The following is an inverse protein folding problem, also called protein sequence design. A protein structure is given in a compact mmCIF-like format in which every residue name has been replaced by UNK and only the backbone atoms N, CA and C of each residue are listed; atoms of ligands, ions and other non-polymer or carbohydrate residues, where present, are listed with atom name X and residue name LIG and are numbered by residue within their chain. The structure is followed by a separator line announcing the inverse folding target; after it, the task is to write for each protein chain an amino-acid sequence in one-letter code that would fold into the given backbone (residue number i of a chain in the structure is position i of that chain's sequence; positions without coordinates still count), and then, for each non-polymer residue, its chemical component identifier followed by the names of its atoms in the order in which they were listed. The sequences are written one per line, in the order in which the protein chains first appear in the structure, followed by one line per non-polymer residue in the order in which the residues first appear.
data_IF_046342011589
#
_entry.id   IF_046342011589
#
_cell.length_a   1.000
_cell.length_b   1.000
_cell.length_c   1.000
_cell.angle_alpha   90.00
_cell.angle_beta   90.00
_cell.angle_gamma   90.00
#
_symmetry.space_group_name_H-M   'P 1'
#
loop_
_entity.id
_entity.type
_entity.pdbx_description
1 polymer ?
#
# COMPACT_ATOMS: atom_id res chain seq x y z
N UNK A 1 12.65 10.53 -21.74
CA UNK A 1 11.99 9.98 -20.26
C UNK A 1 11.14 10.57 -19.99
N UNK A 2 10.09 10.92 -19.55
CA UNK A 2 9.00 11.83 -19.12
C UNK A 2 9.39 11.76 -17.52
N UNK A 3 9.50 13.44 -17.28
CA UNK A 3 10.28 13.48 -15.84
C UNK A 3 9.23 12.84 -14.77
N UNK A 4 8.73 12.83 -14.80
CA UNK A 4 7.34 11.80 -13.58
C UNK A 4 6.66 11.35 -13.93
N UNK A 5 6.90 9.79 -12.85
CA UNK A 5 5.34 8.85 -13.42
C UNK A 5 4.25 8.91 -12.69
N UNK A 6 4.00 9.81 -12.14
CA UNK A 6 2.68 10.44 -11.70
C UNK A 6 2.49 11.84 -10.99
N UNK A 7 1.47 12.36 -11.24
CA UNK A 7 1.38 13.84 -10.59
C UNK A 7 -0.02 14.10 -10.27
N UNK A 8 -0.14 15.06 -9.49
CA UNK A 8 -1.30 15.67 -8.94
C UNK A 8 -1.21 17.35 -8.31
N UNK A 9 -2.14 17.67 -9.30
CA UNK A 9 -2.47 18.95 -9.44
C UNK A 9 -3.71 19.73 -8.12
N UNK A 10 -3.57 20.31 -7.60
CA UNK A 10 -4.56 20.72 -6.72
C UNK A 10 -5.85 19.57 -6.23
N UNK A 11 -5.26 18.13 -6.32
CA UNK A 11 -6.07 17.17 -5.90
C UNK A 11 -7.02 17.16 -4.87
N UNK A 12 -8.39 17.04 -4.97
CA UNK A 12 -8.94 16.92 -4.20
C UNK A 12 -10.02 15.94 -4.06
N UNK A 13 -10.24 14.97 -2.94
CA UNK A 13 -11.28 14.10 -2.47
C UNK A 13 -11.82 14.28 -1.36
N UNK A 14 -13.27 14.20 -1.37
CA UNK A 14 -13.95 13.96 -0.04
C UNK A 14 -15.13 13.22 -0.71
N UNK A 15 -15.70 12.91 0.23
CA UNK A 15 -16.65 11.80 0.75
C UNK A 15 -17.47 12.86 2.28
N UNK A 16 -18.60 13.45 1.52
CA UNK A 16 -19.65 13.90 2.23
C UNK A 16 -18.75 15.49 2.68
N UNK A 17 -19.03 15.74 4.24
CA UNK A 17 -18.12 16.62 4.76
C UNK A 17 -16.20 16.36 5.27
N UNK A 18 -16.35 14.86 4.87
CA UNK A 18 -14.84 14.28 5.34
C UNK A 18 -14.01 14.80 4.19
N UNK A 19 -13.47 15.86 4.63
CA UNK A 19 -11.73 15.80 3.00
C UNK A 19 -10.86 14.69 3.40
N UNK A 20 -10.36 14.12 2.28
CA UNK A 20 -9.30 13.12 2.51
C UNK A 20 -7.73 13.53 2.29
N UNK A 21 -8.47 14.14 0.91
CA UNK A 21 -7.45 15.02 0.22
C UNK A 21 -7.98 16.63 0.23
N UNK A 22 -6.85 17.23 0.49
CA UNK A 22 -7.16 18.82 -0.11
C UNK A 22 -6.18 19.49 -0.39
N UNK A 23 -6.52 20.32 -1.78
CA UNK A 23 -5.30 21.04 -2.31
C UNK A 23 -4.63 20.24 -2.97
N UNK A 24 -3.92 19.15 -3.06
CA UNK A 24 -2.76 18.53 -2.88
C UNK A 24 -1.98 18.29 -4.84
N UNK A 25 -0.96 18.90 -3.98
CA UNK A 25 -0.24 19.20 -5.49
C UNK A 25 1.54 18.52 -4.93
N UNK A 26 1.92 17.46 -5.85
CA UNK A 26 2.73 16.76 -5.89
C UNK A 26 2.83 15.86 -6.85
N UNK A 27 4.46 15.57 -7.25
CA UNK A 27 4.68 14.61 -8.36
C UNK A 27 6.02 13.89 -7.86
N UNK A 28 5.61 13.00 -8.65
CA UNK A 28 6.52 11.54 -8.25
C UNK A 28 7.30 10.96 -9.04
N UNK A 29 8.61 10.92 -8.87
CA UNK A 29 9.54 10.28 -9.45
C UNK A 29 9.87 9.18 -10.31
N UNK A 30 10.52 8.63 -11.55
CA UNK A 30 10.71 7.04 -11.41
C UNK A 30 11.78 6.58 -10.39
N UNK A 31 11.14 5.29 -10.63
CA UNK A 31 12.11 4.26 -9.35
C UNK A 31 12.44 5.27 -7.98
N UNK A 32 11.34 5.77 -7.72
CA UNK A 32 11.22 6.43 -5.87
C UNK A 32 10.54 5.11 -4.81
N UNK A 33 11.06 4.78 -3.84
CA UNK A 33 10.57 4.47 -3.10
C UNK A 33 9.65 5.25 -1.87
N UNK A 34 8.94 4.59 -1.43
CA UNK A 34 8.00 5.76 -1.41
C UNK A 34 7.33 5.26 -0.18
N UNK A 35 7.43 5.32 1.28
CA UNK A 35 6.67 4.74 2.21
C UNK A 35 5.88 5.94 2.69
N UNK A 36 4.08 5.33 2.64
CA UNK A 36 3.28 6.11 3.49
C UNK A 36 2.86 6.22 4.61
N UNK A 37 2.81 7.01 5.73
CA UNK A 37 2.80 7.09 6.71
C UNK A 37 1.63 7.78 7.31
N UNK A 38 0.89 7.74 8.39
CA UNK A 38 -0.13 8.57 8.61
C UNK A 38 -1.45 7.72 9.80
N UNK A 39 -2.23 8.63 10.51
CA UNK A 39 -3.00 7.71 11.53
C UNK A 39 -4.24 7.58 10.56
N UNK A 40 -4.99 6.27 11.27
CA UNK A 40 -6.10 5.24 10.20
C UNK A 40 -6.76 6.14 9.87
N UNK A 41 -7.40 5.72 9.25
CA UNK A 41 -8.64 6.59 8.83
C UNK A 41 -7.98 8.06 7.78
N UNK A 42 -7.36 8.36 7.82
CA UNK A 42 -6.55 9.70 6.92
C UNK A 42 -6.71 9.47 5.84
N UNK A 43 -6.62 8.15 4.80
CA UNK A 43 -7.02 8.10 3.44
C UNK A 43 -6.08 7.61 2.68
N UNK A 44 -4.76 7.04 3.39
CA UNK A 44 -3.75 6.06 2.84
C UNK A 44 -4.59 5.40 1.81
N UNK A 45 -5.48 4.51 2.14
CA UNK A 45 -5.74 3.58 1.17
C UNK A 45 -6.47 3.96 0.21
N UNK A 46 -7.38 4.98 0.51
CA UNK A 46 -8.02 6.10 -0.91
C UNK A 46 -7.22 6.84 -1.99
N UNK A 47 -6.06 7.35 -1.19
CA UNK A 47 -4.76 7.92 -2.17
C UNK A 47 -4.20 6.80 -2.98
N UNK A 48 -3.70 5.66 -2.25
CA UNK A 48 -3.44 4.96 -3.61
C UNK A 48 -4.39 3.99 -4.51
N UNK A 49 -5.97 4.00 -4.32
CA UNK A 49 -6.75 3.74 -5.21
C UNK A 49 -6.51 4.99 -6.32
N UNK A 50 -6.88 5.87 -5.63
CA UNK A 50 -7.10 7.37 -6.78
C UNK A 50 -5.42 7.20 -7.25
N UNK A 51 -4.27 6.93 -7.36
CA UNK A 51 -3.08 6.34 -8.09
C UNK A 51 -3.37 5.16 -8.90
N UNK A 52 -4.10 4.15 -8.55
CA UNK A 52 -4.45 2.92 -9.39
C UNK A 52 -5.80 3.93 -10.39
N UNK A 53 -6.09 4.81 -10.71
CA UNK A 53 -7.00 5.30 -11.03
C UNK A 53 -8.60 3.92 -10.98
N UNK A 54 -8.52 3.48 -9.64
CA UNK A 54 -9.71 3.10 -9.47
C UNK A 54 -11.14 4.18 -8.81
N UNK A 55 -10.39 5.05 -8.34
CA UNK A 55 -10.76 6.05 -7.83
C UNK A 55 -10.58 7.33 -8.19
N UNK A 56 -11.75 8.32 -8.22
CA UNK A 56 -11.68 9.40 -9.66
C UNK A 56 -11.18 10.42 -8.07
N UNK A 57 -10.56 12.43 -8.11
CA UNK A 57 -10.45 12.92 -7.53
C UNK A 57 -11.83 13.52 -7.52
N UNK A 58 -12.27 14.64 -6.31
CA UNK A 58 -13.37 15.42 -6.81
C UNK A 58 -12.99 16.71 -7.41
N UNK A 59 -12.05 17.31 -7.51
CA UNK A 59 -11.25 18.59 -8.18
C UNK A 59 -10.15 18.33 -8.59
N UNK A 60 -9.67 19.28 -9.09
CA UNK A 60 -8.05 19.50 -9.42
C UNK A 60 -7.73 17.97 -10.52
N UNK A 61 -6.61 17.71 -10.62
CA UNK A 61 -5.92 16.56 -11.82
C UNK A 61 -4.86 15.29 -10.85
N UNK A 62 -5.69 14.27 -11.04
CA UNK A 62 -4.31 13.33 -10.48
C UNK A 62 -4.24 12.21 -11.92
N UNK A 63 -3.12 11.84 -11.98
CA UNK A 63 -2.69 11.34 -13.47
C UNK A 63 -1.47 10.90 -13.33
N UNK A 64 -1.93 9.44 -13.55
CA UNK A 64 -0.34 8.61 -14.78
C UNK A 64 0.27 8.99 -15.71
N UNK A 65 1.05 8.88 -16.00
CA UNK A 65 1.83 9.67 -17.20
C UNK A 65 1.79 8.83 -18.18
N UNK A 66 1.45 9.34 -19.33
CA UNK A 66 1.11 8.19 -20.85
C UNK A 66 2.31 7.61 -20.66
N UNK A 67 1.98 5.87 -21.13
CA UNK A 67 3.11 5.26 -21.39
C UNK A 67 3.90 4.25 -20.40
N UNK A 68 3.14 5.19 -19.39
CA UNK A 68 3.62 3.79 -17.86
C UNK A 68 2.36 3.19 -17.38
N UNK A 69 2.71 1.94 -16.50
CA UNK A 69 1.86 0.69 -16.28
C UNK A 69 1.55 1.08 -14.52
N UNK A 70 -0.01 0.69 -14.51
CA UNK A 70 0.67 0.86 -12.61
C UNK A 70 -0.41 -0.65 -12.06
N UNK A 71 -0.05 -1.02 -10.83
CA UNK A 71 -0.52 -2.21 -10.58
C UNK A 71 -0.66 -1.92 -8.86
N UNK A 72 -1.62 -2.24 -8.14
CA UNK A 72 -1.84 -2.28 -6.72
C UNK A 72 -2.78 -3.62 -6.17
N UNK A 73 -1.59 -4.01 -5.06
CA UNK A 73 -2.22 -4.95 -4.28
C UNK A 73 -3.22 -4.11 -3.64
N UNK A 74 -4.77 -4.81 -3.79
CA UNK A 74 -5.55 -4.85 -2.79
C UNK A 74 -5.64 -5.66 -1.40
N UNK A 75 -6.70 -5.35 -0.66
CA UNK A 75 -6.93 -5.96 0.63
C UNK A 75 -7.97 -7.02 0.45
N UNK A 76 -8.87 -7.34 -0.69
CA UNK A 76 -9.27 -8.46 -1.44
C UNK A 76 -8.95 -8.18 -2.78
N UNK A 77 -7.75 -9.10 -3.00
CA UNK A 77 -7.61 -8.95 -4.43
C UNK A 77 -8.35 -9.90 -5.21
N UNK A 78 -8.49 -8.84 -6.63
CA UNK A 78 -9.06 -10.09 -8.05
C UNK A 78 -8.24 -11.20 -7.87
N UNK A 79 -8.73 -12.13 -7.73
CA UNK A 79 -8.13 -13.51 -8.18
C UNK A 79 -9.15 -13.91 -9.60
N UNK A 80 -8.97 -15.03 -10.33
CA UNK A 80 -9.76 -15.69 -10.96
C UNK A 80 -10.69 -17.12 -10.30
N UNK A 81 -11.29 -17.35 -9.45
CA UNK A 81 -11.99 -18.22 -8.53
C UNK A 81 -12.27 -19.46 -9.18
N UNK A 82 -12.09 -19.34 -10.83
CA UNK A 82 -12.12 -20.61 -11.68
C UNK A 82 -10.80 -21.13 -11.71
N UNK A 83 -9.84 -20.65 -11.40
CA UNK A 83 -8.16 -21.11 -11.66
C UNK A 83 -7.78 -21.57 -10.65
N UNK A 84 -6.68 -22.61 -10.52
CA UNK A 84 -5.37 -22.64 -9.78
C UNK A 84 -5.06 -21.73 -9.34
N UNK A 85 -3.47 -21.59 -8.47
CA UNK A 85 -3.59 -20.47 -8.12
C UNK A 85 -1.67 -20.23 -9.10
N UNK A 86 -1.44 -21.74 -9.30
CA UNK A 86 -0.25 -21.20 -10.41
C UNK A 86 -0.57 -20.69 -11.80
N UNK A 87 -2.32 -20.91 -12.13
CA UNK A 87 -2.81 -20.66 -13.25
C UNK A 87 -2.68 -18.75 -12.83
N UNK A 88 -3.21 -18.60 -11.68
CA UNK A 88 -3.45 -16.91 -11.89
C UNK A 88 -2.46 -16.03 -11.49
N UNK A 89 -1.20 -17.10 -11.12
CA UNK A 89 -0.28 -16.57 -11.10
C UNK A 89 0.65 -16.10 -12.52
N UNK A 90 0.31 -17.12 -13.62
CA UNK A 90 0.69 -17.20 -14.74
C UNK A 90 0.53 -16.21 -15.63
N UNK A 91 -1.04 -15.32 -15.37
CA UNK A 91 -1.21 -14.58 -16.18
C UNK A 91 -0.78 -13.13 -15.99
N UNK A 92 0.22 -13.16 -15.14
CA UNK A 92 1.35 -11.86 -14.71
C UNK A 92 1.90 -11.66 -16.22
N UNK A 93 2.25 -13.04 -16.69
CA UNK A 93 3.26 -13.18 -17.62
C UNK A 93 2.23 -12.40 -19.01
N UNK A 94 1.38 -12.52 -19.19
CA UNK A 94 0.61 -12.23 -20.02
C UNK A 94 0.65 -12.88 -21.32
N UNK A 95 0.98 -11.68 -22.61
CA UNK A 95 1.32 -12.52 -24.00
C UNK A 95 2.77 -12.82 -23.90
N UNK A 96 3.62 -12.50 -23.31
CA UNK A 96 4.76 -13.68 -23.00
C UNK A 96 4.54 -14.71 -23.28
N UNK A 97 3.38 -15.07 -21.93
CA UNK A 97 3.43 -16.66 -21.65
C UNK A 97 3.12 -17.12 -22.93
N UNK A 98 1.53 -16.11 -24.02
CA UNK A 98 0.82 -16.65 -24.88
C UNK A 98 2.07 -16.59 -25.82
N UNK A 99 3.09 -16.37 -26.34
CA UNK A 99 4.58 -16.16 -27.33
C UNK A 99 5.46 -17.79 -26.94
N UNK A 100 5.33 -17.41 -26.05
CA UNK A 100 6.01 -18.94 -25.20
C UNK A 100 5.61 -20.06 -25.73
N UNK A 101 4.32 -19.85 -25.41
CA UNK A 101 3.23 -21.07 -25.79
C UNK A 101 3.07 -21.43 -27.11
N UNK A 102 3.29 -20.42 -28.02
CA UNK A 102 3.13 -20.70 -29.37
C UNK A 102 4.19 -20.65 -30.02
N UNK A 103 5.73 -20.60 -29.64
CA UNK A 103 6.88 -20.54 -29.40
C UNK A 103 7.12 -22.18 -29.84
N UNK A 104 6.66 -22.79 -28.23
CA UNK A 104 6.48 -24.52 -28.70
C UNK A 104 5.70 -25.13 -29.34
N UNK A 105 4.79 -24.77 -29.50
CA UNK A 105 3.89 -25.10 -30.54
C UNK A 105 4.07 -25.67 -31.91
N UNK A 106 5.14 -24.55 -32.32
CA UNK A 106 5.68 -24.64 -33.89
C UNK A 106 6.25 -25.48 -33.59
N UNK A 107 7.43 -25.63 -32.81
CA UNK A 107 8.48 -26.82 -32.55
C UNK A 107 7.94 -28.07 -32.88
N UNK A 108 6.49 -28.45 -32.29
CA UNK A 108 5.58 -29.55 -32.93
C UNK A 108 5.21 -29.55 -33.86
N UNK A 109 4.64 -28.30 -34.66
CA UNK A 109 3.94 -28.15 -35.91
C UNK A 109 5.08 -28.84 -36.79
N UNK A 110 6.51 -28.23 -36.92
CA UNK A 110 7.60 -28.67 -37.30
C UNK A 110 7.74 -30.28 -37.73
N UNK A 111 7.31 -31.13 -36.63
CA UNK A 111 7.65 -32.73 -37.19
C UNK A 111 6.77 -33.14 -38.03
N UNK A 112 5.56 -32.57 -38.28
CA UNK A 112 5.02 -32.53 -39.58
C UNK A 112 5.70 -32.30 -40.86
N UNK A 113 5.96 -33.53 -41.80
CA UNK A 113 6.44 -33.30 -43.19
C UNK A 113 5.78 -32.49 -44.28
N UNK A 114 4.19 -32.32 -43.76
CA UNK A 114 3.62 -31.49 -44.63
C UNK A 114 3.95 -29.97 -44.29
N UNK A 115 4.14 -29.16 -43.35
CA UNK A 115 3.91 -27.86 -42.60
C UNK A 115 4.59 -27.11 -43.41
N UNK A 116 4.12 -26.18 -43.70
CA UNK A 116 5.34 -24.46 -44.05
C UNK A 116 5.77 -23.88 -43.32
N UNK A 117 7.41 -24.98 -43.76
CA UNK A 117 8.21 -25.01 -43.05
C UNK A 117 9.16 -23.14 -42.88
N UNK A 118 9.12 -22.67 -44.50
CA UNK A 118 9.54 -21.22 -44.73
C UNK A 118 8.85 -20.30 -43.59
N UNK A 119 7.13 -20.47 -43.46
CA UNK A 119 6.40 -19.69 -42.82
C UNK A 119 6.51 -19.85 -41.20
N UNK A 120 6.75 -20.69 -41.29
CA UNK A 120 6.76 -21.26 -39.34
C UNK A 120 8.08 -20.82 -38.94
N UNK A 121 9.47 -21.08 -39.92
CA UNK A 121 10.54 -20.72 -39.13
C UNK A 121 10.80 -18.84 -39.32
N UNK A 122 9.92 -18.04 -40.03
CA UNK A 122 9.55 -16.51 -39.54
C UNK A 122 8.88 -15.88 -38.59
N UNK A 123 7.89 -17.14 -38.47
CA UNK A 123 7.30 -16.43 -36.59
C UNK A 123 7.88 -17.12 -36.02
N UNK A 124 8.41 -18.32 -35.70
CA UNK A 124 8.93 -18.36 -34.47
C UNK A 124 10.53 -17.56 -34.49
N UNK A 125 11.21 -16.88 -35.21
CA UNK A 125 12.22 -15.72 -35.57
C UNK A 125 11.47 -14.48 -34.67
N UNK A 126 10.73 -14.29 -35.64
CA UNK A 126 9.82 -13.11 -34.73
C UNK A 126 9.59 -13.10 -33.27
N UNK A 127 9.25 -14.28 -32.64
CA UNK A 127 8.82 -14.96 -31.47
C UNK A 127 9.51 -14.64 -30.87
N UNK A 128 10.58 -15.06 -31.62
CA UNK A 128 12.28 -15.42 -30.37
C UNK A 128 12.91 -14.00 -29.58
N UNK A 129 12.73 -13.24 -30.81
CA UNK A 129 13.06 -12.02 -30.38
C UNK A 129 12.23 -11.16 -29.58
N UNK A 130 11.33 -11.60 -29.37
CA UNK A 130 10.05 -10.71 -28.54
C UNK A 130 10.20 -11.51 -27.28
N UNK A 131 10.38 -12.84 -27.46
CA UNK A 131 10.54 -13.70 -25.88
C UNK A 131 12.08 -13.39 -25.44
N UNK A 132 13.25 -13.31 -25.66
CA UNK A 132 14.43 -13.18 -25.42
C UNK A 132 14.35 -11.33 -25.02
N UNK A 133 13.90 -10.48 -25.52
CA UNK A 133 13.74 -9.30 -24.98
C UNK A 133 13.22 -8.55 -23.88
N UNK A 134 12.27 -9.94 -23.50
CA UNK A 134 10.96 -9.93 -22.37
C UNK A 134 12.36 -10.76 -21.06
N UNK A 135 13.08 -11.85 -21.42
CA UNK A 135 13.55 -12.84 -20.55
C UNK A 135 12.63 -13.93 -20.78
N UNK A 136 11.77 -13.59 -21.24
CA UNK A 136 10.33 -14.86 -21.48
C UNK A 136 10.94 -16.19 -21.43
N UNK A 137 12.00 -16.85 -21.35
CA UNK A 137 12.20 -18.23 -21.30
C UNK A 137 12.46 -19.02 -19.92
N UNK A 138 12.80 -18.00 -19.00
CA UNK A 138 12.68 -18.01 -17.54
C UNK A 138 11.55 -17.91 -16.93
N UNK A 139 10.58 -17.50 -17.10
CA UNK A 139 9.19 -17.31 -16.62
C UNK A 139 8.44 -18.52 -15.66
N UNK A 140 8.59 -19.45 -16.07
CA UNK A 140 8.57 -20.84 -15.03
C UNK A 140 9.67 -20.97 -13.66
N UNK A 141 10.69 -20.60 -13.75
CA UNK A 141 11.52 -20.43 -13.01
C UNK A 141 11.09 -19.60 -12.03
N UNK A 142 11.06 -17.94 -12.51
CA UNK A 142 10.71 -16.79 -11.92
C UNK A 142 8.83 -16.78 -11.18
N UNK A 143 8.50 -17.95 -11.33
CA UNK A 143 6.63 -18.00 -10.93
C UNK A 143 7.56 -18.42 -9.86
N UNK A 144 8.26 -20.28 -9.95
CA UNK A 144 8.57 -20.88 -8.57
C UNK A 144 9.24 -20.22 -7.56
N UNK A 145 10.11 -19.30 -8.43
CA UNK A 145 11.17 -18.44 -7.34
C UNK A 145 10.17 -18.03 -6.12
N UNK A 146 9.33 -16.90 -7.02
CA UNK A 146 8.29 -16.26 -6.55
C UNK A 146 7.40 -16.34 -5.19
N UNK A 147 6.83 -17.66 -6.18
CA UNK A 147 6.01 -18.88 -5.19
C UNK A 147 6.28 -19.17 -3.63
N UNK A 148 7.87 -19.69 -4.05
CA UNK A 148 8.23 -20.60 -2.18
C UNK A 148 8.40 -19.43 -1.87
N UNK A 149 9.28 -17.59 -2.17
CA UNK A 149 9.61 -16.98 -1.26
C UNK A 149 8.32 -16.38 -0.76
N UNK A 150 7.40 -16.32 -1.36
CA UNK A 150 5.92 -15.48 -0.75
C UNK A 150 5.07 -16.42 -0.22
N UNK A 151 5.41 -17.87 0.07
CA UNK A 151 5.20 -19.18 0.77
C UNK A 151 3.19 -19.00 0.07
N UNK A 152 3.64 -19.11 -1.49
CA UNK A 152 1.68 -19.59 -1.87
C UNK A 152 1.77 -20.76 -1.63
N UNK A 153 0.21 -21.17 -1.37
CA UNK A 153 -0.10 -22.61 -1.75
C UNK A 153 0.45 -23.36 -2.99
N UNK A 154 -0.23 -24.73 -2.91
CA UNK A 154 0.52 -25.82 -4.38
C UNK A 154 0.29 -25.19 -5.33
N UNK A 155 0.65 -24.66 -6.60
CA UNK A 155 0.17 -24.33 -7.77
C UNK A 155 -0.84 -25.02 -8.45
N UNK A 156 -1.37 -25.66 -8.13
CA UNK A 156 -2.20 -26.89 -8.41
C UNK A 156 -3.54 -26.83 -7.33
N UNK A 157 -3.24 -25.78 -6.40
CA UNK A 157 -4.82 -25.62 -5.13
C UNK A 157 -5.45 -24.84 -5.99
N UNK A 158 -6.99 -24.86 -6.09
CA UNK A 158 -7.99 -24.09 -6.53
C UNK A 158 -8.16 -22.81 -5.99
N UNK A 159 -8.19 -21.84 -6.23
CA UNK A 159 -7.75 -20.26 -5.62
C UNK A 159 -9.33 -20.55 -5.04
N UNK A 160 -10.45 -20.92 -5.17
CA UNK A 160 -11.43 -20.95 -4.47
C UNK A 160 -11.45 -21.84 -2.87
N UNK A 161 -10.35 -22.36 -2.70
CA UNK A 161 -10.51 -22.73 -1.56
C UNK A 161 -9.09 -21.99 -0.50
N UNK A 162 -8.73 -21.35 -0.82
CA UNK A 162 -7.11 -20.42 -0.18
C UNK A 162 -7.93 -19.96 1.05
N UNK A 163 -7.42 -19.76 1.72
CA UNK A 163 -7.59 -18.68 3.01
C UNK A 163 -7.37 -17.09 2.34
N UNK A 164 -8.13 -15.93 3.02
CA UNK A 164 -7.86 -14.42 2.68
C UNK A 164 -6.40 -14.16 2.68
N UNK A 165 -5.50 -14.88 3.42
CA UNK A 165 -4.22 -14.70 3.76
C UNK A 165 -3.11 -15.39 2.65
N UNK A 166 -3.86 -16.37 2.25
CA UNK A 166 -3.48 -17.07 1.15
C UNK A 166 -3.63 -16.21 -0.27
N UNK A 167 -4.83 -15.98 -0.42
CA UNK A 167 -5.05 -15.30 -1.94
C UNK A 167 -4.38 -13.89 -1.71
N UNK A 168 -4.12 -13.59 -0.69
CA UNK A 168 -3.18 -12.39 -0.62
C UNK A 168 -1.60 -12.48 -1.18
N UNK A 169 -0.97 -13.61 -0.97
CA UNK A 169 0.00 -14.03 -1.05
C UNK A 169 0.46 -14.11 -2.57
N UNK A 170 -0.64 -14.91 -2.81
CA UNK A 170 -0.98 -15.29 -4.37
C UNK A 170 -1.18 -13.74 -5.38
N UNK A 171 -1.62 -12.81 -5.17
CA UNK A 171 -2.19 -11.46 -5.83
C UNK A 171 -0.72 -11.04 -5.57
N UNK A 172 -0.28 -10.57 -4.48
CA UNK A 172 1.01 -10.04 -4.29
C UNK A 172 2.16 -11.13 -5.66
N UNK A 173 2.16 -11.88 -5.26
CA UNK A 173 3.27 -13.02 -6.22
C UNK A 173 2.68 -12.26 -7.92
N UNK A 174 1.61 -12.54 -8.23
CA UNK A 174 1.39 -12.33 -9.10
C UNK A 174 1.97 -10.87 -9.65
N UNK A 175 1.09 -9.69 -9.00
CA UNK A 175 1.21 -8.74 -9.55
C UNK A 175 2.92 -8.07 -8.69
N UNK A 176 3.73 -9.04 -8.07
CA UNK A 176 5.75 -8.13 -8.50
C UNK A 176 6.04 -8.89 -9.81
N UNK A 177 5.81 -10.01 -10.48
CA UNK A 177 6.01 -10.79 -11.56
C UNK A 177 5.09 -9.73 -12.79
N UNK A 178 3.85 -8.94 -12.27
CA UNK A 178 3.67 -8.08 -13.37
C UNK A 178 4.83 -7.03 -14.07
N UNK A 179 5.62 -6.59 -12.71
CA UNK A 179 6.47 -5.73 -12.74
C UNK A 179 5.77 -4.52 -13.23
N UNK A 180 4.61 -3.57 -12.97
CA UNK A 180 4.38 -2.55 -13.53
C UNK A 180 5.03 -1.72 -13.15
N UNK A 181 5.58 -0.60 -13.92
CA UNK A 181 6.10 0.56 -13.66
C UNK A 181 5.82 1.65 -12.25
N UNK A 182 4.39 1.96 -11.89
CA UNK A 182 4.07 2.26 -10.51
C UNK A 182 3.71 1.03 -9.65
N UNK A 183 4.14 0.85 -8.75
CA UNK A 183 3.55 -0.37 -7.56
C UNK A 183 3.03 0.25 -6.35
N UNK A 184 2.09 -0.35 -6.09
CA UNK A 184 1.22 0.69 -5.32
C UNK A 184 0.67 -0.68 -4.24
N UNK A 185 1.47 -0.74 -3.06
CA UNK A 185 1.16 -1.79 -1.98
C UNK A 185 0.26 -1.17 -0.87
N UNK A 186 -1.00 -1.89 -0.28
CA UNK A 186 -1.35 -1.41 0.76
C UNK A 186 -1.49 -2.14 1.90
N UNK A 187 -0.51 -2.18 2.63
CA UNK A 187 -0.06 -3.17 3.92
C UNK A 187 0.48 -4.69 3.64
N UNK A 188 1.51 -4.27 2.58
CA UNK A 188 1.94 -5.40 1.80
C UNK A 188 2.76 -6.91 3.28
N UNK A 189 3.11 -6.61 3.61
CA UNK A 189 3.96 -7.22 5.02
C UNK A 189 2.70 -7.77 5.82
N UNK A 190 1.19 -7.70 5.67
CA UNK A 190 0.39 -9.05 6.20
C UNK A 190 0.26 -10.10 6.09
N UNK A 191 0.05 -10.51 6.87
CA UNK A 191 -0.01 -12.09 6.33
C UNK A 191 1.32 -12.96 6.08
N UNK A 192 2.46 -12.31 6.06
CA UNK A 192 3.92 -12.70 5.77
C UNK A 192 4.39 -13.23 6.94
N UNK A 193 5.49 -13.74 6.60
CA UNK A 193 6.66 -14.53 7.70
C UNK A 193 7.56 -13.83 7.80
N UNK A 194 8.63 -13.92 8.44
CA UNK A 194 9.78 -13.12 8.84
C UNK A 194 10.86 -13.31 7.42
N UNK A 195 10.71 -14.54 7.11
CA UNK A 195 11.30 -14.81 5.68
C UNK A 195 11.19 -13.98 4.27
N UNK A 196 9.58 -14.24 4.11
CA UNK A 196 9.00 -13.70 3.34
C UNK A 196 9.36 -12.14 2.93
N UNK A 197 9.03 -11.83 4.23
CA UNK A 197 9.23 -10.18 4.47
C UNK A 197 10.54 -9.23 4.17
N UNK A 198 11.39 -10.35 4.39
CA UNK A 198 13.01 -9.76 3.68
C UNK A 198 13.27 -10.10 2.62
N UNK A 199 12.64 -10.94 1.78
CA UNK A 199 12.67 -11.48 0.18
C UNK A 199 12.04 -10.43 -0.33
N UNK A 200 10.88 -9.68 -0.17
CA UNK A 200 10.35 -8.74 -0.41
C UNK A 200 10.75 -7.51 -0.07
N UNK A 201 11.46 -6.97 0.90
CA UNK A 201 12.22 -5.81 1.17
C UNK A 201 13.44 -5.99 -0.18
N UNK A 202 14.17 -7.17 -0.21
CA UNK A 202 15.21 -6.98 -1.04
C UNK A 202 15.09 -7.22 -2.75
N UNK A 203 13.29 -7.72 -3.31
CA UNK A 203 13.28 -7.88 -3.87
C UNK A 203 12.72 -5.93 -4.70
N UNK A 204 12.29 -5.03 -3.66
CA UNK A 204 11.48 -4.03 -3.73
C UNK A 204 12.59 -3.33 -3.51
N UNK A 205 13.91 -3.63 -2.90
CA UNK A 205 14.73 -2.24 -3.31
C UNK A 205 15.83 -2.79 -4.57
N UNK A 206 15.29 -3.65 -5.39
CA UNK A 206 16.16 -4.55 -6.55
C UNK A 206 14.64 -3.88 -7.62
N UNK A 207 13.60 -3.39 -7.57
CA UNK A 207 12.51 -3.04 -8.35
C UNK A 207 12.58 -1.45 -9.10
N UNK A 208 13.05 -1.65 -10.34
CA UNK A 208 13.54 -0.54 -11.01
C UNK A 208 12.36 0.34 -11.27
N UNK A 209 10.78 0.36 -11.21
CA UNK A 209 9.93 1.19 -11.19
C UNK A 209 9.72 2.09 -9.86
N UNK A 210 8.89 2.99 -9.80
CA UNK A 210 8.28 3.42 -8.20
C UNK A 210 7.56 2.60 -7.77
N UNK A 211 7.81 2.84 -6.39
CA UNK A 211 6.92 1.66 -5.62
C UNK A 211 6.36 2.68 -4.01
N UNK A 212 4.91 2.55 -4.22
CA UNK A 212 4.18 3.47 -3.23
C UNK A 212 3.74 2.40 -1.83
N UNK A 213 4.49 1.77 -0.91
CA UNK A 213 3.89 1.43 0.11
C UNK A 213 3.38 1.48 1.16
N UNK A 214 2.00 1.66 1.68
CA UNK A 214 1.57 1.80 3.18
C UNK A 214 1.43 1.16 4.05
N UNK A 215 2.21 0.65 5.14
CA UNK A 215 2.43 0.08 5.91
C UNK A 215 3.28 0.41 7.39
N UNK A 216 2.40 -0.07 8.20
CA UNK A 216 2.81 0.09 10.15
C UNK A 216 3.88 -0.71 10.25
N UNK A 217 4.40 -1.54 9.34
CA UNK A 217 5.89 -2.11 10.31
C UNK A 217 7.43 -0.81 9.60
N UNK A 218 8.11 -0.78 10.74
CA UNK A 218 8.68 0.05 10.68
C UNK A 218 10.24 -0.36 10.36
N UNK A 219 10.23 -1.90 10.56
CA UNK A 219 11.67 -1.93 9.61
C UNK A 219 11.21 -1.90 8.17
N UNK A 220 10.32 -2.59 7.49
CA UNK A 220 10.20 -2.73 6.56
C UNK A 220 10.52 -1.26 5.81
N UNK A 221 10.12 -0.36 6.22
CA UNK A 221 10.15 1.43 5.76
C UNK A 221 10.96 1.57 5.98
N UNK A 222 11.68 1.28 7.21
CA UNK A 222 13.79 1.73 7.18
C UNK A 222 14.20 1.34 6.13
N UNK A 223 13.88 0.05 5.59
CA UNK A 223 15.22 -0.46 4.92
C UNK A 223 14.52 -0.47 3.08
N UNK A 224 13.48 -0.57 3.01
CA UNK A 224 12.94 0.28 1.62
C UNK A 224 12.78 1.35 1.53
N UNK A 225 11.97 2.23 1.79
CA UNK A 225 11.89 3.89 2.03
C UNK A 225 13.05 4.80 1.57
N UNK A 226 12.85 5.03 0.73
CA UNK A 226 13.59 6.76 0.27
C UNK A 226 13.25 7.74 0.79
N UNK A 227 12.27 7.65 0.34
CA UNK A 227 11.28 9.43 0.76
C UNK A 227 10.06 8.59 2.02
N UNK A 228 9.53 9.30 2.83
CA UNK A 228 8.23 9.15 3.16
C UNK A 228 7.36 10.20 2.97
N UNK A 229 6.25 9.65 2.44
CA UNK A 229 4.95 10.51 2.64
C UNK A 229 3.94 10.71 4.13
N UNK A 230 4.31 11.47 4.28
CA UNK A 230 2.91 11.51 5.68
C UNK A 230 1.37 11.90 5.35
N UNK A 231 0.58 11.31 5.29
CA UNK A 231 -1.02 11.67 5.08
C UNK A 231 -1.46 11.99 6.64
N UNK A 232 -1.57 13.54 6.63
CA UNK A 232 -2.18 13.97 7.65
C UNK A 232 -3.12 15.36 7.38
N UNK A 233 -4.53 14.70 7.89
CA UNK A 233 -5.71 16.49 7.80
C UNK A 233 -5.65 16.54 5.98
N UNK A 234 -5.94 15.85 5.53
CA UNK A 234 -5.31 15.99 3.86
C UNK A 234 -4.76 16.44 3.32
N UNK A 235 -3.44 16.93 3.68
CA UNK A 235 -2.35 17.44 3.18
C UNK A 235 -1.52 16.13 2.88
N UNK A 236 -0.31 16.23 2.27
CA UNK A 236 0.47 14.97 1.89
C UNK A 236 2.24 15.99 2.14
N UNK A 237 2.68 15.18 3.09
CA UNK A 237 3.96 16.05 3.72
C UNK A 237 5.25 14.80 3.08
N UNK A 238 5.93 15.52 2.03
CA UNK A 238 7.28 14.75 1.77
C UNK A 238 8.25 14.68 2.61
N UNK A 239 9.10 13.27 2.57
CA UNK A 239 10.01 13.65 3.84
C UNK A 239 11.48 13.01 2.98
N UNK A 240 12.26 13.48 2.44
CA UNK A 240 13.77 12.44 1.99
C UNK A 240 13.98 11.94 3.29
N UNK A 241 14.37 10.66 2.56
CA UNK A 241 15.32 9.82 3.85
C UNK A 241 14.18 8.38 3.50
N UNK A 242 14.54 7.93 5.26
CA UNK A 242 14.34 6.40 5.99
C UNK A 242 12.64 7.28 6.67
N UNK A 243 12.17 5.71 7.42
CA UNK A 243 11.45 5.84 8.41
C UNK A 243 11.99 6.65 9.48
N UNK A 244 13.44 6.36 10.02
CA UNK A 244 13.79 6.87 11.43
C UNK A 244 14.31 8.80 11.29
N UNK A 245 14.85 8.76 9.80
CA UNK A 245 14.98 10.36 9.38
C UNK A 245 13.44 11.12 9.16
N UNK A 246 12.64 10.06 8.70
CA UNK A 246 11.08 10.73 9.22
C UNK A 246 10.75 11.04 10.37
N UNK A 247 10.95 10.50 11.72
CA UNK A 247 10.55 10.45 12.79
C UNK A 247 11.58 11.82 13.62
N UNK A 248 13.15 12.02 13.06
CA UNK A 248 13.56 12.81 13.63
C UNK A 248 13.06 14.04 13.00
N UNK A 249 12.76 14.08 11.76
CA UNK A 249 12.47 15.54 10.97
C UNK A 249 10.73 15.80 11.70
N UNK A 250 10.22 14.91 12.01
CA UNK A 250 8.58 15.12 12.11
C UNK A 250 8.65 15.73 13.69
N UNK A 251 9.56 14.96 14.74
CA UNK A 251 9.72 15.50 16.21
C UNK A 251 10.06 17.17 15.87
N UNK A 252 11.36 17.66 15.20
CA UNK A 252 11.98 18.77 14.94
C UNK A 252 10.75 19.67 14.56
N UNK A 253 9.72 19.30 13.71
CA UNK A 253 8.53 20.21 13.16
C UNK A 253 7.86 20.31 14.16
N UNK A 254 7.41 19.10 14.69
CA UNK A 254 6.05 19.08 16.24
C UNK A 254 7.07 19.82 17.47
N UNK A 255 8.36 19.95 17.63
CA UNK A 255 8.59 21.36 18.51
C UNK A 255 8.42 22.54 18.21
N UNK A 256 8.80 22.87 17.38
CA UNK A 256 8.98 24.27 16.51
C UNK A 256 7.48 24.72 16.21
N UNK A 257 6.26 23.66 16.06
CA UNK A 257 4.94 24.03 15.88
C UNK A 257 4.50 24.27 17.08
N UNK A 258 4.89 23.15 18.22
CA UNK A 258 4.31 23.36 19.81
C UNK A 258 4.89 24.52 20.10
N UNK A 259 5.77 25.01 20.02
CA UNK A 259 5.98 26.73 20.39
C UNK A 259 5.43 27.25 19.56
N UNK A 260 5.39 27.30 18.53
CA UNK A 260 4.11 28.65 18.04
C UNK A 260 2.93 28.49 18.72
N UNK A 261 1.77 27.14 18.97
CA UNK A 261 0.80 27.16 19.20
C UNK A 261 0.53 27.33 20.60
N UNK A 262 1.77 27.20 21.35
CA UNK A 262 1.91 27.88 23.04
C UNK A 262 1.72 29.28 23.00
N UNK A 263 2.93 29.87 21.93
CA UNK A 263 2.72 31.49 21.85
C UNK A 263 1.44 32.20 21.00
N UNK A 264 0.55 31.55 20.64
CA UNK A 264 -0.61 31.37 19.78
C UNK A 264 -1.83 31.49 21.19
N UNK A 265 -1.34 30.30 21.83
CA UNK A 265 -2.57 30.01 22.71
C UNK A 265 -2.19 31.14 24.20
N UNK A 266 -1.11 31.47 24.37
CA UNK A 266 -0.55 32.63 25.56
C UNK A 266 -1.65 34.05 24.48
N UNK A 267 -1.54 34.19 23.62
CA UNK A 267 -1.94 35.71 23.05
C UNK A 267 -3.39 35.35 23.05
N UNK A 268 -4.01 34.40 22.23
CA UNK A 268 -5.57 34.44 22.53
C UNK A 268 -5.95 34.67 24.04
N UNK A 269 -5.17 34.17 24.93
CA UNK A 269 -5.63 33.83 26.29
C UNK A 269 -5.72 35.58 26.68
N UNK A 270 -4.90 36.26 26.29
CA UNK A 270 -4.66 37.91 26.65
C UNK A 270 -5.50 38.56 26.12
N UNK A 271 -5.79 38.23 25.07
CA UNK A 271 -6.74 38.94 24.31
C UNK A 271 -8.27 38.86 24.83
N UNK A 272 -8.40 37.36 25.07
CA UNK A 272 -9.82 37.16 26.05
C UNK A 272 -10.01 37.66 27.51
N UNK A 273 -8.57 37.73 27.81
CA UNK A 273 -8.73 38.58 29.44
C UNK A 273 -8.70 40.22 29.03
N UNK A 274 -8.47 41.10 27.90
CA UNK A 274 -8.83 42.24 27.58
C UNK A 274 -9.94 42.35 27.23
N UNK A 275 -10.73 41.32 26.42
CA UNK A 275 -12.30 41.43 26.35
C UNK A 275 -13.12 41.67 27.53
N UNK A 276 -12.51 40.64 28.27
CA UNK A 276 -13.62 40.31 29.58
C UNK A 276 -13.71 41.47 30.69
N UNK A 277 -12.16 42.28 30.16
CA UNK A 277 -11.68 43.39 31.21
C UNK A 277 -12.59 44.66 31.49
N UNK A 278 -13.58 45.10 30.47
CA UNK A 278 -14.28 46.28 30.78
C UNK A 278 -15.43 46.61 30.11
N UNK A 279 -16.80 47.20 30.96
CA UNK A 279 -17.89 47.61 29.99
C UNK A 279 -18.15 48.67 28.90
N UNK A 280 -16.62 49.64 29.46
CA UNK A 280 -16.16 50.89 28.42
C UNK A 280 -15.89 50.57 27.42
N UNK A 281 -15.57 49.40 27.04
CA UNK A 281 -14.81 49.04 25.75
C UNK A 281 -16.09 48.23 24.59
N UNK A 282 -16.75 48.45 24.75
CA UNK A 282 -18.07 48.01 24.35
C UNK A 282 -18.26 48.45 22.66
N UNK A 283 -17.90 49.73 22.93
CA UNK A 283 -18.22 50.93 22.49
C UNK A 283 -17.74 51.21 21.26
N UNK A 284 -16.37 50.88 21.68
CA UNK A 284 -15.09 50.84 20.52
C UNK A 284 -14.64 49.74 20.11
N UNK A 285 -15.43 49.17 19.60
CA UNK A 285 -14.77 47.67 18.75
C UNK A 285 -14.22 47.69 17.66
N UNK A 286 -13.27 47.62 17.35
CA UNK A 286 -12.35 47.86 16.30
C UNK A 286 -12.47 46.24 15.55
N UNK A 287 -13.58 46.55 14.76
CA UNK A 287 -13.93 45.03 13.84
C UNK A 287 -13.25 44.54 13.56
N UNK A 288 -11.86 44.98 13.10
CA UNK A 288 -10.62 44.28 12.52
C UNK A 288 -9.68 43.49 13.77
N UNK A 289 -10.12 43.90 14.89
CA UNK A 289 -9.62 43.03 16.26
C UNK A 289 -10.52 41.86 16.07
N UNK A 290 -11.78 42.14 15.85
CA UNK A 290 -12.71 40.82 16.50
C UNK A 290 -12.52 39.96 15.74
N UNK A 291 -12.10 40.39 13.95
CA UNK A 291 -12.15 38.57 12.94
C UNK A 291 -10.64 38.29 13.01
N UNK A 292 -9.90 39.45 13.40
CA UNK A 292 -8.59 38.70 13.73
C UNK A 292 -8.56 37.65 15.07
N UNK A 293 -9.07 37.45 15.97
CA UNK A 293 -10.01 37.09 17.11
C UNK A 293 -10.45 35.27 16.46
N UNK A 294 -11.58 35.99 15.58
CA UNK A 294 -12.52 34.53 15.04
C UNK A 294 -11.80 33.67 14.07
N UNK A 295 -10.43 34.48 12.89
CA UNK A 295 -9.67 33.95 12.35
C UNK A 295 -8.67 33.35 13.11
N UNK A 296 -8.06 33.57 14.44
CA UNK A 296 -6.98 32.83 15.25
C UNK A 296 -7.82 31.38 15.57
N UNK A 297 -9.00 31.52 16.22
CA UNK A 297 -9.75 30.41 16.68
C UNK A 297 -9.80 29.18 15.84
N UNK A 298 -10.37 29.85 14.72
CA UNK A 298 -10.98 28.81 13.55
C UNK A 298 -9.18 28.29 13.14
N UNK A 299 -7.75 28.81 13.01
CA UNK A 299 -6.58 27.97 12.89
C UNK A 299 -6.62 27.24 14.32
N UNK A 300 -6.89 27.85 15.11
CA UNK A 300 -6.35 26.70 16.54
C UNK A 300 -7.80 25.51 16.77
N UNK A 301 -8.68 25.56 15.60
CA UNK A 301 -9.44 24.41 15.73
C UNK A 301 -9.45 23.24 15.10
N UNK A 302 -8.79 23.77 14.12
CA UNK A 302 -8.53 23.04 12.52
C UNK A 302 -6.80 22.79 13.25
N UNK A 303 -6.39 23.05 13.85
CA UNK A 303 -5.06 22.51 14.84
C UNK A 303 -5.14 21.57 15.66
N UNK A 304 -6.60 21.40 16.60
CA UNK A 304 -6.70 20.75 17.73
C UNK A 304 -6.55 18.70 17.31
N UNK A 305 -5.30 18.88 17.91
CA UNK A 305 -5.35 17.03 18.40
C UNK A 305 -6.45 16.16 18.36
N UNK A 306 -7.10 15.38 17.23
CA UNK A 306 -7.69 14.20 17.75
C UNK A 306 -6.89 13.29 18.68
N UNK A 307 -7.84 13.06 19.87
CA UNK A 307 -6.94 11.72 20.82
C UNK A 307 -7.55 10.66 20.45
N UNK A 308 -6.85 9.65 19.47
CA UNK A 308 -7.39 8.48 19.21
C UNK A 308 -7.07 7.14 19.92
N UNK A 309 -6.35 8.04 21.42
CA UNK A 309 -5.04 6.78 21.75
C UNK A 309 -5.85 5.68 22.92
N UNK A 310 -7.03 5.62 22.86
CA UNK A 310 -7.20 4.47 23.96
C UNK A 310 -8.48 3.67 23.35
N UNK A 311 -8.09 1.99 23.18
CA UNK A 311 -8.96 1.14 22.69
C UNK A 311 -9.46 0.79 24.51
N UNK A 312 -10.48 0.75 24.58
CA UNK A 312 -10.87 0.83 25.73
C UNK A 312 -11.59 -0.74 25.83
N UNK A 313 -10.83 -1.87 26.46
CA UNK A 313 -11.01 -3.58 26.92
C UNK A 313 -12.13 -3.23 27.14
N UNK A 314 -13.40 -3.58 27.79
CA UNK A 314 -14.24 -3.79 28.62
C UNK A 314 -13.61 -4.99 29.73
N UNK A 315 -13.72 -5.02 30.83
CA UNK A 315 -13.47 -6.39 31.48
C UNK A 315 -14.45 -6.82 31.27
N UNK A 316 -13.60 -8.82 31.18
CA UNK A 316 -14.44 -9.81 30.58
C UNK A 316 -15.08 -9.96 31.88
N UNK A 317 -16.30 -11.12 32.42
CA UNK A 317 -17.23 -11.38 32.93
C UNK A 317 -16.37 -12.25 33.69
N UNK A 318 -16.76 -12.44 35.17
CA UNK A 318 -16.21 -13.17 36.14
C UNK A 318 -15.43 -15.04 35.08
N UNK A 319 -14.45 -14.95 35.11
CA UNK A 319 -13.83 -16.45 34.69
C UNK A 319 -14.07 -17.27 35.80
N UNK A 320 -13.59 -18.73 35.85
CA UNK A 320 -13.30 -19.77 36.95
C UNK A 320 -11.73 -20.13 36.26
N UNK A 321 -11.42 -20.90 37.20
CA UNK A 321 -10.02 -20.84 37.72
C UNK A 321 -9.17 -21.40 36.50
N UNK A 322 -10.15 -22.38 35.59
CA UNK A 322 -9.71 -23.11 34.15
C UNK A 322 -10.94 -22.45 33.15
N UNK A 323 -10.27 -21.75 32.03
CA UNK A 323 -10.74 -20.69 30.77
C UNK A 323 -10.99 -21.93 29.95
N UNK A 324 -9.86 -22.92 29.49
CA UNK A 324 -9.70 -23.54 28.12
C UNK A 324 -9.05 -24.65 28.53
N UNK A 325 -9.21 -26.03 27.97
CA UNK A 325 -8.73 -27.26 28.22
C UNK A 325 -8.63 -27.82 26.45
N UNK A 326 -7.19 -28.09 26.74
CA UNK A 326 -7.25 -28.98 25.18
C UNK A 326 -6.31 -30.40 24.94
N UNK A 327 -6.87 -31.54 25.03
CA UNK A 327 -6.36 -32.85 25.01
C UNK A 327 -6.25 -33.46 23.94
N UNK A 328 -4.72 -33.63 23.45
CA UNK A 328 -4.96 -34.58 22.27
C UNK A 328 -5.37 -33.84 20.69
N UNK A 329 -5.57 -32.48 20.84
CA UNK A 329 -6.15 -32.21 19.49
C UNK A 329 -5.35 -32.73 18.29
N UNK A 330 -6.27 -33.24 17.60
CA UNK A 330 -5.61 -33.43 16.17
C UNK A 330 -6.81 -32.83 15.12
N UNK A 331 -5.83 -31.83 13.91
CA UNK A 331 -6.87 -31.46 12.80
C UNK A 331 -5.67 -31.48 11.48
N UNK A 332 -6.56 -31.69 10.63
CA UNK A 332 -5.88 -32.38 9.17
C UNK A 332 -6.89 -31.71 8.28
N UNK A 333 -6.28 -31.16 7.28
CA UNK A 333 -7.16 -31.49 5.98
C UNK A 333 -6.45 -32.23 4.66
N UNK A 334 -7.16 -33.24 4.26
CA UNK A 334 -6.56 -34.28 3.33
C UNK A 334 -5.51 -35.01 4.03
N UNK A 335 -3.72 -35.15 3.63
CA UNK A 335 -2.60 -35.28 4.22
C UNK A 335 -1.92 -34.51 5.27
N UNK A 336 -2.29 -32.85 5.00
CA UNK A 336 -1.88 -32.00 5.46
C UNK A 336 -2.43 -32.09 6.96
N UNK A 337 -1.23 -32.66 8.01
CA UNK A 337 -1.90 -32.17 9.23
C UNK A 337 -1.25 -30.78 9.58
N UNK A 338 -2.40 -30.19 10.30
CA UNK A 338 -2.50 -28.57 10.80
C UNK A 338 -1.92 -28.83 12.04
N UNK A 339 -2.35 -29.75 13.18
CA UNK A 339 -2.45 -29.60 14.59
C UNK A 339 -2.26 -31.22 15.12
N UNK A 340 -0.95 -31.63 15.58
CA UNK A 340 -0.69 -33.10 15.68
C UNK A 340 -0.78 -32.85 17.46
N UNK A 341 -1.33 -34.26 17.98
CA UNK A 341 -0.79 -34.37 19.17
C UNK A 341 -1.06 -32.86 20.50
N UNK A 342 -1.99 -31.92 20.21
CA UNK A 342 -1.86 -30.82 21.22
C UNK A 342 -2.52 -30.85 22.28
N UNK A 343 -2.06 -30.69 22.97
CA UNK A 343 -2.28 -30.37 24.43
C UNK A 343 -2.00 -29.74 25.50
N UNK A 344 -3.01 -28.94 26.10
CA UNK A 344 -2.90 -27.51 26.54
C UNK A 344 -3.59 -27.37 27.52
N UNK A 345 -3.40 -26.61 28.54
CA UNK A 345 -4.70 -25.76 29.39
C UNK A 345 -4.07 -23.82 29.89
N UNK A 346 -5.35 -23.47 29.44
CA UNK A 346 -5.52 -21.95 29.69
C UNK A 346 -5.88 -21.52 31.04
N UNK A 347 -5.52 -21.22 32.16
CA UNK A 347 -5.73 -20.67 33.64
C UNK A 347 -6.47 -19.23 33.18
N UNK A 348 -6.81 -18.99 34.15
CA UNK A 348 -8.05 -17.54 34.46
C UNK A 348 -6.99 -16.56 34.31
#
# INVERSE_FOLDING_TARGET
MAEFIYQMIKARKSYGDRVILDDVTLSFLPGAKIGVVGPNGMGKSTLLKIMAGIETVSNGEAYLTPGFTVGILQQEPPLDDTKTVGENIKMAFGEIAEKVARFNQIGEEMANPDADFDALMEEMGALQTEIDAANGWDLDSQLEQAMDALQCPDPDTPVSVCSGGERRRVALCKLLLEAPDLLLLDEPTNHLDAESILWLEQFLHQYQGAVIAVTHDRYFMDNVAEWICEVDRGHLYPYKGNYTTYLETKAKRMEIQGAKDAKLAKRLKSELEWVRSSPKARQAKNKARLERYDQMEEEARNSKKLDFSEIQIPPGPRLGSQVLEAEHIHKAFGDRVLIDDLSFTLPR
#
